data_IF_745984121064
#
_entry.id   IF_745984121064
#
_cell.length_a   1.000
_cell.length_b   1.000
_cell.length_c   1.000
_cell.angle_alpha   90.00
_cell.angle_beta   90.00
_cell.angle_gamma   90.00
#
_symmetry.space_group_name_H-M   'P 1'
#
loop_
_entity.id
_entity.type
_entity.pdbx_description
1 polymer ?
#
# COMPACT_ATOMS: atom_id res chain seq x y z
N UNK A 1 -0.81 38.47 -61.88
CA UNK A 1 0.31 37.84 -62.29
C UNK A 1 1.27 37.58 -60.72
N UNK A 2 1.78 36.15 -60.79
CA UNK A 2 2.39 35.29 -59.88
C UNK A 2 2.55 36.09 -58.12
N UNK A 3 2.23 35.98 -57.10
CA UNK A 3 3.67 34.79 -56.49
C UNK A 3 2.19 33.77 -55.75
N UNK A 4 0.78 33.48 -55.68
CA UNK A 4 0.04 32.59 -55.02
C UNK A 4 0.11 31.25 -55.74
N UNK A 5 1.25 30.54 -55.83
CA UNK A 5 1.19 29.89 -56.73
C UNK A 5 2.79 28.51 -56.25
N UNK A 6 3.30 28.47 -54.65
CA UNK A 6 4.29 27.79 -54.40
C UNK A 6 3.92 26.71 -53.10
N UNK A 7 2.41 27.42 -52.86
CA UNK A 7 2.01 25.93 -51.61
C UNK A 7 0.97 24.88 -51.85
N UNK A 8 0.58 24.84 -53.33
CA UNK A 8 -0.52 24.13 -53.82
C UNK A 8 0.48 22.70 -54.37
N UNK A 9 1.57 22.61 -54.44
CA UNK A 9 2.42 21.74 -55.11
C UNK A 9 3.35 20.39 -53.90
N UNK A 10 3.04 20.97 -53.00
CA UNK A 10 3.89 19.86 -52.26
C UNK A 10 2.97 19.04 -51.27
N UNK A 11 1.77 19.32 -51.03
CA UNK A 11 1.20 18.15 -50.79
C UNK A 11 0.06 16.99 -52.12
N UNK A 12 0.60 16.89 -53.37
CA UNK A 12 0.33 16.26 -54.09
C UNK A 12 1.50 14.98 -54.52
N UNK A 13 2.61 14.81 -53.70
CA UNK A 13 3.28 13.69 -53.70
C UNK A 13 3.72 12.84 -52.56
N UNK A 14 2.95 13.11 -51.34
CA UNK A 14 2.86 12.08 -50.50
C UNK A 14 1.62 11.64 -50.76
N UNK A 15 0.72 11.57 -51.25
CA UNK A 15 -0.43 10.87 -51.98
C UNK A 15 -0.08 9.47 -53.06
N UNK A 16 0.81 9.45 -53.22
CA UNK A 16 1.45 8.48 -54.34
C UNK A 16 2.05 7.33 -54.25
N UNK A 17 2.49 7.73 -53.10
CA UNK A 17 3.48 6.29 -52.23
C UNK A 17 1.92 5.67 -51.31
N UNK A 18 0.98 5.73 -51.18
CA UNK A 18 0.01 5.10 -50.34
C UNK A 18 -0.76 4.37 -51.95
N UNK A 19 -0.88 4.36 -52.75
CA UNK A 19 -1.79 3.80 -53.81
C UNK A 19 -1.12 2.74 -54.99
N UNK A 20 -0.09 1.94 -53.99
CA UNK A 20 0.46 0.22 -54.50
C UNK A 20 0.76 -0.90 -53.46
N UNK A 21 -0.19 -0.66 -52.21
CA UNK A 21 -0.30 -1.91 -51.66
C UNK A 21 -1.56 -2.35 -51.14
N UNK A 22 -2.41 -2.09 -52.01
CA UNK A 22 -3.67 -2.52 -51.85
C UNK A 22 -4.13 -3.50 -53.13
N UNK A 23 -3.84 -4.51 -52.61
CA UNK A 23 -4.33 -6.01 -53.65
C UNK A 23 -4.23 -7.08 -53.35
N UNK A 24 -5.04 -7.96 -52.54
CA UNK A 24 -4.96 -9.29 -51.53
C UNK A 24 -4.70 -8.43 -50.13
N UNK A 25 -6.14 -8.59 -49.00
CA UNK A 25 -6.56 -10.20 -48.62
C UNK A 25 -7.80 -9.72 -48.22
N UNK A 26 -9.46 -10.06 -48.76
CA UNK A 26 -10.67 -9.95 -48.38
C UNK A 26 -10.89 -10.44 -47.29
N UNK A 27 -11.52 -10.11 -46.37
CA UNK A 27 -12.36 -10.13 -44.90
C UNK A 27 -13.43 -11.47 -45.88
N UNK A 28 -14.16 -12.28 -44.93
CA UNK A 28 -14.92 -13.27 -45.33
C UNK A 28 -15.89 -13.30 -44.13
N UNK A 29 -16.94 -13.12 -43.79
CA UNK A 29 -17.55 -13.67 -42.64
C UNK A 29 -18.17 -14.84 -42.27
N UNK A 30 -18.20 -15.30 -41.13
CA UNK A 30 -19.01 -16.66 -40.88
C UNK A 30 -20.00 -17.19 -41.91
N UNK A 31 -20.21 -18.45 -41.91
CA UNK A 31 -21.11 -19.47 -42.39
C UNK A 31 -20.23 -20.29 -43.96
N UNK A 32 -20.45 -21.70 -43.51
CA UNK A 32 -20.22 -22.47 -44.60
C UNK A 32 -19.07 -23.07 -43.52
N UNK A 33 -18.43 -23.43 -42.48
CA UNK A 33 -18.54 -25.06 -42.09
C UNK A 33 -18.66 -25.95 -41.15
N UNK A 34 -19.94 -26.39 -41.23
CA UNK A 34 -20.96 -26.96 -40.56
C UNK A 34 -21.92 -27.96 -41.18
N UNK A 35 -21.53 -28.70 -41.94
CA UNK A 35 -21.89 -29.74 -42.37
C UNK A 35 -20.58 -31.58 -42.90
N UNK A 36 -20.81 -31.95 -41.40
CA UNK A 36 -21.08 -33.27 -41.85
C UNK A 36 -21.36 -34.37 -40.26
N UNK A 37 -22.36 -34.81 -40.22
CA UNK A 37 -22.67 -35.28 -39.18
C UNK A 37 -22.32 -35.30 -37.84
N UNK A 38 -22.77 -35.18 -36.49
CA UNK A 38 -24.37 -35.98 -36.24
C UNK A 38 -23.83 -37.03 -36.06
N UNK A 39 -23.83 -37.81 -34.61
CA UNK A 39 -25.48 -37.82 -33.80
C UNK A 39 -25.17 -38.68 -32.40
N UNK A 40 -25.02 -38.20 -31.56
CA UNK A 40 -26.14 -39.29 -30.38
C UNK A 40 -25.49 -39.74 -29.35
N UNK A 41 -25.22 -39.14 -27.98
CA UNK A 41 -26.41 -39.76 -26.78
C UNK A 41 -25.79 -38.82 -25.72
N UNK A 42 -26.47 -37.74 -25.01
CA UNK A 42 -26.94 -38.00 -23.58
C UNK A 42 -27.85 -38.77 -22.84
N UNK A 43 -27.45 -38.84 -21.75
CA UNK A 43 -27.98 -39.83 -20.13
C UNK A 43 -27.68 -41.27 -20.29
N UNK A 44 -27.08 -41.82 -19.22
CA UNK A 44 -28.23 -41.62 -17.66
C UNK A 44 -27.43 -42.00 -16.79
N UNK A 45 -27.63 -41.38 -15.71
CA UNK A 45 -27.13 -42.26 -14.16
C UNK A 45 -27.41 -43.76 -14.18
N UNK A 46 -26.75 -44.58 -13.07
CA UNK A 46 -26.98 -45.57 -12.60
C UNK A 46 -25.73 -46.72 -12.44
N UNK A 47 -25.10 -46.90 -10.90
CA UNK A 47 -25.21 -48.65 -10.38
C UNK A 47 -24.19 -49.44 -11.11
N UNK A 48 -23.01 -49.73 -9.84
CA UNK A 48 -22.92 -51.12 -10.05
C UNK A 48 -22.06 -51.51 -10.01
N UNK A 49 -20.78 -51.57 -9.17
CA UNK A 49 -20.41 -53.04 -9.11
C UNK A 49 -18.97 -53.67 -9.87
N UNK A 50 -17.45 -53.94 -8.95
CA UNK A 50 -16.98 -55.57 -9.11
C UNK A 50 -16.37 -55.95 -9.85
N UNK A 51 -14.90 -56.09 -9.39
CA UNK A 51 -13.88 -57.21 -9.61
C UNK A 51 -13.13 -56.95 -11.21
N UNK A 52 -11.94 -57.17 -11.32
CA UNK A 52 -11.09 -57.35 -10.15
C UNK A 52 -9.55 -57.93 -11.03
N UNK A 53 -8.44 -57.32 -10.60
CA UNK A 53 -7.07 -58.25 -10.26
C UNK A 53 -6.59 -58.07 -11.96
N UNK A 54 -5.10 -57.71 -11.94
CA UNK A 54 -3.85 -58.16 -11.70
C UNK A 54 -3.13 -58.39 -13.50
N UNK A 55 -2.29 -57.70 -14.16
CA UNK A 55 -1.05 -58.79 -13.92
C UNK A 55 -0.12 -57.87 -14.91
N UNK A 56 0.44 -57.31 -14.26
CA UNK A 56 2.46 -58.13 -14.00
C UNK A 56 3.16 -57.82 -15.60
N UNK A 57 4.25 -57.10 -15.86
CA UNK A 57 5.09 -57.42 -15.02
C UNK A 57 6.50 -55.83 -15.59
N UNK A 58 6.74 -55.36 -14.93
CA UNK A 58 7.96 -55.19 -14.11
C UNK A 58 9.31 -55.27 -15.13
N UNK A 59 10.05 -54.33 -15.57
CA UNK A 59 11.80 -54.51 -15.53
C UNK A 59 11.87 -52.79 -14.54
N UNK A 60 12.55 -54.17 -13.17
CA UNK A 60 13.37 -53.00 -12.55
C UNK A 60 15.29 -52.78 -13.07
N UNK A 61 15.48 -51.45 -13.04
CA UNK A 61 16.62 -51.07 -11.69
C UNK A 61 17.31 -49.76 -12.49
N UNK A 62 17.43 -48.91 -11.75
CA UNK A 62 18.10 -48.58 -10.39
C UNK A 62 18.42 -46.55 -10.18
N UNK A 63 17.64 -46.55 -9.12
CA UNK A 63 18.04 -45.19 -7.96
C UNK A 63 18.27 -44.11 -8.10
N UNK A 64 17.84 -42.93 -8.46
CA UNK A 64 17.22 -42.51 -6.47
C UNK A 64 18.73 -41.65 -6.59
N UNK A 65 18.50 -40.23 -6.58
CA UNK A 65 18.91 -39.27 -5.76
C UNK A 65 18.28 -37.86 -6.46
N UNK A 66 17.39 -36.96 -5.58
CA UNK A 66 16.70 -35.82 -5.86
C UNK A 66 15.39 -35.49 -6.17
N UNK A 67 14.14 -35.93 -5.07
CA UNK A 67 13.32 -35.13 -4.63
C UNK A 67 12.41 -35.67 -3.14
N UNK A 68 13.35 -35.83 -2.18
CA UNK A 68 13.30 -35.65 -0.86
C UNK A 68 13.94 -34.43 0.05
N UNK A 69 13.69 -33.71 -0.57
CA UNK A 69 14.61 -31.84 0.83
C UNK A 69 13.48 -31.03 -0.06
N UNK A 70 12.25 -30.31 0.14
CA UNK A 70 11.71 -29.35 0.43
C UNK A 70 10.12 -29.20 0.64
N UNK A 71 9.69 -30.37 1.46
CA UNK A 71 8.60 -30.47 2.36
C UNK A 71 9.12 -29.49 3.73
N UNK A 72 10.03 -29.51 3.88
CA UNK A 72 9.95 -29.25 5.90
C UNK A 72 11.20 -28.09 5.79
N UNK A 73 11.01 -27.01 4.77
CA UNK A 73 11.19 -25.82 4.93
C UNK A 73 10.27 -24.31 5.53
N UNK A 74 9.73 -25.03 5.43
CA UNK A 74 7.97 -24.16 5.54
C UNK A 74 7.78 -24.13 7.18
N UNK A 75 7.47 -25.30 7.93
CA UNK A 75 7.24 -25.48 9.13
C UNK A 75 8.52 -24.55 10.27
N UNK A 76 9.58 -24.17 9.78
CA UNK A 76 9.84 -23.59 10.46
C UNK A 76 10.30 -21.98 10.20
N UNK A 77 9.12 -21.61 9.67
CA UNK A 77 9.01 -20.18 9.52
C UNK A 77 7.89 -19.79 10.47
N UNK A 78 6.73 -20.65 10.81
CA UNK A 78 5.83 -20.54 11.33
C UNK A 78 6.42 -20.40 13.21
N UNK A 79 7.23 -20.47 13.64
CA UNK A 79 7.84 -20.39 15.15
C UNK A 79 8.42 -19.37 15.50
N UNK A 80 8.37 -18.11 14.75
CA UNK A 80 9.37 -16.75 14.92
C UNK A 80 8.26 -16.09 15.67
N UNK A 81 7.08 -16.26 15.84
CA UNK A 81 5.98 -15.45 15.97
C UNK A 81 5.69 -15.45 17.98
N UNK A 82 6.19 -16.72 18.60
CA UNK A 82 5.92 -16.98 19.85
C UNK A 82 7.40 -16.45 20.25
N UNK A 83 7.51 -15.31 20.70
CA UNK A 83 8.44 -14.64 21.51
C UNK A 83 8.22 -13.28 22.04
N UNK A 84 7.63 -12.73 22.47
CA UNK A 84 7.86 -10.83 23.20
C UNK A 84 6.31 -11.09 23.69
N UNK A 85 6.22 -11.40 25.08
CA UNK A 85 4.96 -11.15 26.36
C UNK A 85 6.01 -10.70 27.16
N UNK A 86 6.57 -9.15 27.69
CA UNK A 86 6.62 -8.79 29.24
C UNK A 86 6.64 -7.13 29.00
N UNK A 87 5.63 -6.77 29.37
CA UNK A 87 5.50 -5.25 29.72
C UNK A 87 4.44 -5.56 30.92
N UNK A 88 4.74 -5.60 32.20
CA UNK A 88 4.05 -5.48 33.18
C UNK A 88 4.56 -4.10 33.51
N UNK A 89 3.69 -3.21 33.19
CA UNK A 89 3.44 -1.93 34.28
C UNK A 89 2.21 -1.80 35.21
N UNK A 90 2.92 -2.02 36.95
CA UNK A 90 2.03 -2.38 37.73
C UNK A 90 1.96 -0.72 38.42
N UNK A 91 0.26 -0.52 38.50
CA UNK A 91 -0.44 0.05 39.35
C UNK A 91 -0.25 -0.12 40.87
N UNK A 92 0.81 0.91 41.70
CA UNK A 92 0.15 1.11 43.39
C UNK A 92 -0.14 1.72 43.49
N UNK A 93 -0.86 2.19 44.11
CA UNK A 93 -1.53 3.68 45.21
C UNK A 93 -0.84 4.05 46.66
N UNK A 94 -0.45 5.34 46.68
CA UNK A 94 -0.47 5.70 47.79
C UNK A 94 1.10 6.32 48.49
N UNK A 95 1.20 7.24 49.04
CA UNK A 95 1.92 7.77 50.19
C UNK A 95 3.57 8.46 49.91
N UNK A 96 4.04 9.15 50.48
CA UNK A 96 5.09 9.70 50.84
C UNK A 96 6.29 10.02 50.32
N UNK A 97 6.28 11.46 49.60
CA UNK A 97 7.50 12.53 50.26
C UNK A 97 8.96 12.67 50.31
N UNK A 98 9.79 12.85 49.01
CA UNK A 98 10.70 13.85 49.00
C UNK A 98 11.47 13.41 47.90
N UNK A 99 11.68 14.40 46.68
CA UNK A 99 13.25 14.62 46.27
C UNK A 99 13.17 14.42 44.69
N UNK A 100 13.18 15.42 44.06
CA UNK A 100 13.38 16.04 42.82
C UNK A 100 14.55 15.17 42.51
N UNK A 101 14.62 14.25 41.19
CA UNK A 101 15.21 13.63 39.89
C UNK A 101 14.57 13.09 39.31
N UNK A 102 13.57 13.18 38.21
CA UNK A 102 13.29 12.29 37.46
C UNK A 102 13.98 12.26 35.94
N UNK A 103 14.56 11.56 36.12
CA UNK A 103 15.68 10.89 34.89
C UNK A 103 14.75 10.94 33.15
N UNK A 104 14.33 12.13 32.60
CA UNK A 104 13.97 12.22 31.68
C UNK A 104 14.13 10.70 30.77
N UNK A 105 12.74 10.33 30.27
CA UNK A 105 12.23 9.33 29.25
C UNK A 105 12.70 9.72 28.07
N UNK A 106 13.74 9.23 27.72
CA UNK A 106 14.12 9.57 26.23
C UNK A 106 12.74 9.16 25.02
N UNK A 107 12.67 10.43 24.63
CA UNK A 107 11.83 10.50 23.20
C UNK A 107 12.77 10.40 21.83
N UNK A 108 13.00 9.26 21.75
CA UNK A 108 13.89 8.74 20.76
C UNK A 108 13.06 9.85 19.45
N UNK A 109 13.73 10.31 18.64
CA UNK A 109 13.90 12.08 17.84
C UNK A 109 13.24 11.25 16.68
N UNK A 110 11.94 11.96 16.08
CA UNK A 110 11.58 11.52 14.26
C UNK A 110 12.80 11.46 13.96
N UNK A 111 13.85 12.32 14.24
CA UNK A 111 14.83 12.29 13.25
C UNK A 111 15.78 11.08 13.40
N UNK A 112 16.18 10.51 14.68
CA UNK A 112 16.24 9.16 14.76
C UNK A 112 15.62 8.00 13.90
N UNK A 113 14.28 8.01 14.27
CA UNK A 113 13.43 7.06 13.48
C UNK A 113 13.76 6.89 12.00
N UNK A 114 13.84 8.48 11.18
CA UNK A 114 14.45 8.04 9.86
C UNK A 114 15.68 8.18 9.59
N UNK A 115 17.11 7.96 10.11
CA UNK A 115 17.97 7.78 10.44
C UNK A 115 18.30 7.16 9.40
N UNK A 116 18.13 5.59 8.63
CA UNK A 116 18.65 5.08 8.01
C UNK A 116 18.49 5.56 6.61
N UNK A 117 16.97 6.23 6.23
CA UNK A 117 16.54 6.64 4.77
C UNK A 117 17.31 8.04 4.75
N UNK A 118 17.62 8.95 5.64
CA UNK A 118 18.70 10.04 5.61
C UNK A 118 19.68 9.50 5.24
N UNK A 119 20.77 8.64 5.75
CA UNK A 119 21.80 8.53 5.29
C UNK A 119 22.04 8.17 4.21
N UNK A 120 21.06 7.12 3.18
CA UNK A 120 21.54 6.96 2.00
C UNK A 120 20.74 8.25 1.52
N UNK A 121 20.15 9.08 1.63
CA UNK A 121 19.81 10.26 0.99
C UNK A 121 20.76 11.41 1.27
N UNK A 122 21.44 11.42 2.66
CA UNK A 122 22.42 12.30 2.74
C UNK A 122 23.73 12.02 2.73
N UNK A 123 23.87 10.89 2.19
CA UNK A 123 25.72 10.44 1.41
C UNK A 123 24.87 11.00 -0.07
N UNK A 124 24.18 10.76 -0.74
CA UNK A 124 23.90 11.89 -2.01
C UNK A 124 23.93 12.86 -1.79
N UNK A 125 23.36 13.77 -0.90
CA UNK A 125 23.34 15.00 -0.64
C UNK A 125 24.27 15.47 -0.14
N UNK A 126 25.82 14.63 0.24
CA UNK A 126 26.25 15.48 1.27
C UNK A 126 27.82 15.35 -0.15
N UNK A 127 27.02 14.92 -1.04
CA UNK A 127 28.10 15.72 -2.20
C UNK A 127 27.57 16.85 -2.86
N UNK A 128 26.10 17.46 -2.45
CA UNK A 128 25.96 19.19 -2.67
C UNK A 128 26.52 19.93 -1.37
N UNK A 129 27.32 19.40 -0.40
CA UNK A 129 28.12 20.39 0.18
C UNK A 129 29.09 20.79 0.24
N UNK A 130 30.04 19.47 -0.53
CA UNK A 130 31.74 19.81 -0.37
C UNK A 130 32.01 20.85 -1.86
N UNK A 131 31.04 21.93 -2.64
CA UNK A 131 31.60 23.16 -3.03
C UNK A 131 31.69 22.48 -4.43
N UNK A 132 31.84 21.00 -4.96
CA UNK A 132 32.26 20.60 -6.25
C UNK A 132 30.83 21.95 -6.86
N UNK A 133 31.73 22.15 -8.14
CA UNK A 133 31.03 22.72 -9.30
C UNK A 133 29.91 21.88 -9.51
N UNK A 134 28.57 22.69 -10.22
CA UNK A 134 27.31 22.43 -10.73
C UNK A 134 27.55 21.72 -11.80
N UNK A 135 27.50 20.95 -11.93
CA UNK A 135 28.34 19.94 -13.56
C UNK A 135 27.30 18.64 -13.31
N UNK A 136 27.44 18.05 -14.77
CA UNK A 136 26.73 16.81 -15.20
C UNK A 136 26.96 16.00 -14.32
N UNK A 137 28.33 15.66 -13.31
CA UNK A 137 28.95 14.17 -12.55
C UNK A 137 27.54 14.80 -11.66
N UNK A 138 27.55 15.89 -11.12
CA UNK A 138 26.86 16.03 -9.99
C UNK A 138 25.46 15.61 -9.37
N UNK A 139 24.94 16.14 -10.85
CA UNK A 139 23.52 15.60 -11.54
C UNK A 139 23.06 13.83 -11.63
N UNK A 140 24.00 13.78 -12.02
CA UNK A 140 24.14 11.96 -12.12
C UNK A 140 24.48 11.55 -10.86
N UNK A 141 25.39 11.72 -10.20
CA UNK A 141 25.47 11.60 -8.30
C UNK A 141 24.02 11.50 -7.82
N UNK A 142 23.36 12.68 -7.72
CA UNK A 142 21.93 12.78 -7.30
C UNK A 142 20.90 12.03 -7.84
N UNK A 143 20.59 11.84 -9.05
CA UNK A 143 20.18 10.80 -9.45
C UNK A 143 20.45 9.60 -8.97
N UNK A 144 21.33 8.90 -8.80
CA UNK A 144 22.01 7.69 -8.51
C UNK A 144 20.72 7.45 -6.98
N UNK A 145 21.63 8.55 -6.58
CA UNK A 145 20.96 8.58 -4.33
C UNK A 145 19.98 8.48 -4.63
N UNK A 146 18.85 9.28 -5.28
CA UNK A 146 17.23 9.46 -5.06
C UNK A 146 16.96 8.05 -5.88
N UNK A 147 17.27 7.28 -6.39
CA UNK A 147 17.27 5.95 -7.45
C UNK A 147 17.48 4.76 -5.88
N UNK A 148 18.20 5.45 -5.26
CA UNK A 148 18.97 4.05 -4.38
C UNK A 148 18.10 4.33 -2.80
N UNK A 149 17.46 5.72 -2.88
CA UNK A 149 16.81 5.95 -1.65
C UNK A 149 15.06 5.38 -2.48
N UNK A 150 15.10 4.59 -3.26
CA UNK A 150 13.69 3.76 -3.81
C UNK A 150 12.32 5.06 -4.26
N UNK A 151 12.76 6.28 -5.06
CA UNK A 151 12.08 7.05 -5.03
C UNK A 151 11.85 6.88 -6.42
N UNK A 152 12.39 5.79 -7.45
CA UNK A 152 12.10 5.52 -8.45
C UNK A 152 12.67 6.29 -9.72
N UNK A 153 12.55 5.83 -11.24
CA UNK A 153 12.62 6.31 -12.15
C UNK A 153 12.31 7.49 -12.74
N UNK A 154 11.16 7.13 -13.00
CA UNK A 154 9.93 8.47 -13.34
C UNK A 154 10.35 9.98 -12.26
N UNK A 155 10.03 9.81 -11.41
CA UNK A 155 9.66 10.56 -9.94
C UNK A 155 11.72 11.14 -10.39
N UNK A 156 11.99 10.37 -9.97
CA UNK A 156 13.51 10.68 -10.14
C UNK A 156 14.33 11.72 -11.25
N UNK A 157 13.50 11.18 -12.20
CA UNK A 157 13.77 11.71 -13.91
C UNK A 157 13.11 13.02 -13.59
N UNK A 158 12.00 13.72 -13.31
CA UNK A 158 11.01 14.81 -13.32
C UNK A 158 11.90 15.73 -12.37
N UNK A 159 12.13 14.90 -11.06
CA UNK A 159 13.00 16.08 -10.09
C UNK A 159 14.62 16.81 -10.83
N UNK A 160 15.41 15.54 -11.27
CA UNK A 160 16.50 16.02 -11.84
C UNK A 160 16.35 17.26 -13.43
N UNK A 161 15.42 17.02 -13.93
CA UNK A 161 14.95 17.96 -15.06
C UNK A 161 14.93 19.29 -14.49
N UNK A 162 13.62 19.45 -13.16
CA UNK A 162 13.19 20.27 -13.12
C UNK A 162 14.30 20.53 -11.80
N UNK A 163 15.14 20.46 -11.61
CA UNK A 163 16.25 21.24 -11.05
C UNK A 163 17.42 21.48 -11.92
N UNK A 164 17.78 20.93 -12.81
CA UNK A 164 18.49 21.22 -13.88
C UNK A 164 17.98 22.48 -14.21
N UNK A 165 17.16 22.71 -15.05
CA UNK A 165 16.16 23.97 -15.62
C UNK A 165 16.18 25.41 -14.49
N UNK A 166 15.57 24.82 -13.42
CA UNK A 166 15.78 26.19 -12.52
C UNK A 166 17.30 26.52 -11.69
N UNK A 167 18.46 25.45 -11.88
CA UNK A 167 19.36 25.67 -11.90
C UNK A 167 19.84 26.70 -13.23
N UNK A 168 19.98 26.88 -14.03
CA UNK A 168 19.83 27.69 -15.37
C UNK A 168 19.30 28.91 -15.34
N UNK A 169 18.31 28.83 -14.88
CA UNK A 169 17.40 30.15 -14.46
C UNK A 169 18.05 31.18 -13.27
N UNK A 170 18.09 30.44 -12.33
CA UNK A 170 18.08 31.09 -11.11
C UNK A 170 20.02 31.78 -10.74
N UNK A 171 20.76 31.27 -12.09
CA UNK A 171 22.58 31.17 -11.87
C UNK A 171 22.48 30.67 -10.27
N UNK A 172 22.29 29.63 -9.69
CA UNK A 172 22.26 28.84 -8.86
C UNK A 172 24.08 28.38 -8.92
N UNK A 173 25.05 28.95 -8.33
CA UNK A 173 26.43 28.96 -8.40
C UNK A 173 26.57 28.52 -7.09
N UNK A 174 25.70 27.87 -6.21
CA UNK A 174 26.19 27.56 -4.85
C UNK A 174 25.07 26.10 -4.65
N UNK A 175 25.82 25.32 -4.08
CA UNK A 175 25.52 23.86 -3.94
C UNK A 175 24.88 24.36 -2.60
N UNK A 176 24.94 24.83 -1.54
CA UNK A 176 23.73 25.17 -0.58
C UNK A 176 22.62 25.44 -1.18
N UNK A 177 22.48 26.59 -2.24
CA UNK A 177 21.27 26.75 -2.78
C UNK A 177 20.13 25.72 -3.68
N UNK A 178 21.23 24.77 -4.06
CA UNK A 178 20.79 23.38 -4.89
C UNK A 178 20.36 22.42 -3.88
N UNK A 179 21.11 22.38 -2.82
CA UNK A 179 20.16 21.66 -1.91
C UNK A 179 19.05 22.21 -1.62
N UNK A 180 18.80 23.62 -1.06
CA UNK A 180 17.30 23.81 -0.66
C UNK A 180 16.63 23.82 -1.70
N UNK A 181 16.83 24.15 -2.78
CA UNK A 181 16.05 23.81 -4.32
C UNK A 181 15.61 22.26 -4.06
N UNK A 182 16.15 21.33 -4.22
CA UNK A 182 16.21 19.83 -4.16
C UNK A 182 14.75 19.63 -3.19
N UNK A 183 14.68 20.10 -1.74
CA UNK A 183 14.52 20.16 -0.75
C UNK A 183 12.80 20.96 -1.25
N UNK A 184 13.01 21.95 -1.49
CA UNK A 184 11.48 22.38 -2.00
C UNK A 184 10.96 21.40 -3.19
N UNK A 185 11.49 21.09 -4.34
CA UNK A 185 11.07 20.57 -4.81
C UNK A 185 10.49 19.20 -4.33
N UNK A 186 11.08 18.51 -3.62
CA UNK A 186 10.69 17.43 -2.74
C UNK A 186 9.34 17.77 -1.86
N UNK A 187 9.27 18.81 -1.54
CA UNK A 187 7.94 19.35 -0.67
C UNK A 187 7.24 19.27 -2.05
N UNK A 188 7.11 20.29 -2.77
CA UNK A 188 6.18 20.34 -3.95
C UNK A 188 4.93 19.36 -4.39
N UNK A 189 6.34 17.97 -4.39
CA UNK A 189 5.69 16.79 -4.62
C UNK A 189 4.72 16.34 -3.69
N UNK A 190 5.10 16.56 -2.64
CA UNK A 190 4.00 16.05 -1.35
C UNK A 190 2.96 17.07 -1.46
N UNK A 191 2.86 18.29 -1.53
CA UNK A 191 1.86 19.31 -1.76
C UNK A 191 0.20 18.63 -1.73
N UNK A 192 0.36 17.89 -2.90
CA UNK A 192 -1.09 17.48 -3.30
C UNK A 192 -1.82 16.00 -2.04
N UNK A 193 -0.81 15.80 -1.55
CA UNK A 193 -1.24 14.54 -0.40
C UNK A 193 -1.55 14.99 0.57
N UNK A 194 -1.24 15.99 1.24
CA UNK A 194 -1.22 17.14 2.35
C UNK A 194 -2.57 17.04 3.20
N UNK A 195 -3.58 16.16 2.79
CA UNK A 195 -4.92 16.51 3.21
C UNK A 195 -4.78 15.31 4.40
N UNK A 196 -5.10 15.96 5.73
CA UNK A 196 -5.43 14.91 7.42
C UNK A 196 -6.59 14.87 7.24
N UNK A 197 -6.70 13.65 7.79
CA UNK A 197 -8.17 13.09 7.79
C UNK A 197 -8.95 13.31 9.08
N UNK A 198 -10.20 14.38 8.62
CA UNK A 198 -10.59 15.22 8.88
C UNK A 198 -12.14 13.91 9.98
N UNK A 199 -12.26 12.78 11.03
CA UNK A 199 -12.90 11.91 11.09
C UNK A 199 -14.49 12.35 11.75
N UNK A 200 -14.83 13.36 11.20
CA UNK A 200 -16.06 13.57 11.95
C UNK A 200 -17.67 12.62 11.29
N UNK A 201 -18.70 12.43 12.53
CA UNK A 201 -19.39 12.02 12.08
C UNK A 201 -20.93 12.59 11.77
N UNK A 202 -21.09 11.48 10.28
CA UNK A 202 -22.11 12.29 9.44
C UNK A 202 -24.21 11.91 9.94
N UNK A 203 -24.41 12.83 10.85
CA UNK A 203 -25.72 12.49 11.25
C UNK A 203 -25.62 11.67 12.51
N UNK A 204 -26.52 10.32 12.17
CA UNK A 204 -25.87 9.24 12.67
C UNK A 204 -25.76 8.03 12.30
N UNK A 205 -25.00 8.37 11.43
CA UNK A 205 -23.99 7.44 10.75
C UNK A 205 -22.19 7.32 11.30
N UNK A 206 -21.81 6.31 11.85
CA UNK A 206 -20.54 7.22 12.09
C UNK A 206 -19.26 6.94 11.04
N UNK A 207 -18.50 7.56 11.28
CA UNK A 207 -16.70 7.59 10.09
C UNK A 207 -16.87 6.55 10.29
N UNK A 208 -16.65 5.97 8.80
CA UNK A 208 -16.33 4.32 8.45
C UNK A 208 -15.04 4.46 7.55
N UNK A 209 -13.52 3.98 8.24
CA UNK A 209 -12.74 3.78 7.98
C UNK A 209 -12.44 2.01 7.76
N UNK A 210 -12.38 1.69 6.20
CA UNK A 210 -12.28 0.31 5.93
C UNK A 210 -10.67 0.70 5.53
N UNK A 211 -9.51 -0.15 6.23
CA UNK A 211 -8.53 -0.87 6.04
C UNK A 211 -7.89 -1.34 5.10
N UNK A 212 -7.28 -1.58 4.25
CA UNK A 212 -7.10 -2.44 3.21
C UNK A 212 -5.40 -2.26 3.31
N UNK A 213 -5.14 -3.17 2.49
CA UNK A 213 -3.42 -3.77 2.06
C UNK A 213 -3.14 -4.91 2.46
N UNK A 214 -1.42 -5.15 1.97
CA UNK A 214 -0.99 -6.61 2.09
C UNK A 214 -0.93 -7.07 3.54
N UNK A 215 -1.10 -8.90 3.71
CA UNK A 215 -0.24 -9.08 5.38
C UNK A 215 1.07 -8.80 6.15
N UNK A 216 0.91 -8.51 6.48
CA UNK A 216 2.29 -8.09 7.29
C UNK A 216 2.26 -6.22 6.94
N UNK A 217 1.80 -5.72 6.61
CA UNK A 217 1.51 -4.30 6.20
C UNK A 217 1.37 -3.62 7.43
N UNK A 218 1.16 -4.16 8.38
CA UNK A 218 0.61 -3.64 10.10
C UNK A 218 -0.83 -2.91 9.91
N UNK A 219 -1.78 -3.23 9.39
CA UNK A 219 -3.44 -3.12 8.62
C UNK A 219 -3.95 -3.33 10.77
N UNK A 220 -3.92 -4.15 11.26
CA UNK A 220 -4.19 -4.38 12.48
C UNK A 220 -3.78 -3.20 14.01
N UNK A 221 -2.26 -3.52 13.84
CA UNK A 221 -1.07 -1.95 14.32
C UNK A 221 -2.09 -1.13 14.30
N UNK A 222 -2.05 -0.71 12.71
CA UNK A 222 -2.90 0.62 12.92
C UNK A 222 -4.43 0.60 13.23
N UNK A 223 -4.98 0.40 12.96
CA UNK A 223 -5.87 -0.27 13.46
C UNK A 223 -5.89 0.21 14.95
N UNK A 224 -5.30 -0.35 16.23
CA UNK A 224 -5.54 -0.31 17.42
C UNK A 224 -4.82 0.57 17.94
N UNK A 225 -3.85 1.52 17.04
CA UNK A 225 -3.33 2.86 17.29
C UNK A 225 -4.38 4.21 16.75
N UNK A 226 -4.78 3.96 15.65
CA UNK A 226 -6.00 5.08 15.66
C UNK A 226 -6.88 4.66 16.63
N UNK A 227 -7.26 3.23 16.97
CA UNK A 227 -8.59 3.22 18.07
C UNK A 227 -8.42 4.41 19.50
N UNK A 228 -6.79 4.18 19.96
CA UNK A 228 -6.37 4.64 20.77
C UNK A 228 -6.23 6.06 20.59
N UNK A 229 -5.80 6.76 19.29
CA UNK A 229 -5.55 8.14 19.32
C UNK A 229 -7.10 8.84 19.37
N UNK A 230 -8.52 8.16 18.29
CA UNK A 230 -9.41 8.38 18.06
C UNK A 230 -10.35 8.20 19.37
N UNK A 231 -10.14 7.67 20.85
CA UNK A 231 -10.64 7.20 22.10
C UNK A 231 -9.64 8.64 23.05
N UNK A 232 -8.01 8.93 22.65
CA UNK A 232 -7.99 9.87 23.31
C UNK A 232 -8.50 11.82 23.00
N UNK A 233 -9.25 11.67 21.68
CA UNK A 233 -9.95 12.31 21.05
C UNK A 233 -11.50 12.80 21.63
N UNK A 234 -12.01 11.43 22.81
CA UNK A 234 -12.97 11.79 23.28
C UNK A 234 -14.37 10.76 22.21
N UNK A 235 -13.84 10.45 21.03
CA UNK A 235 -14.87 9.70 20.73
C UNK A 235 -14.77 8.45 20.80
N UNK A 236 -16.28 7.83 20.43
CA UNK A 236 -16.64 6.51 20.57
C UNK A 236 -15.94 5.69 19.68
N UNK A 237 -15.15 4.62 19.60
CA UNK A 237 -14.75 3.79 18.28
C UNK A 237 -15.44 2.24 18.38
N UNK A 238 -15.47 2.29 17.18
CA UNK A 238 -16.07 0.44 17.22
C UNK A 238 -15.15 -0.12 16.46
N UNK A 239 -14.84 -1.15 16.52
CA UNK A 239 -14.02 -2.25 15.34
C UNK A 239 -14.69 -3.61 14.78
N UNK A 240 -14.41 -3.69 13.20
CA UNK A 240 -14.95 -4.19 12.91
C UNK A 240 -13.58 -5.87 12.34
N UNK A 241 -13.54 -6.78 12.50
CA UNK A 241 -13.00 -7.92 12.71
C UNK A 241 -13.23 -8.73 11.38
N UNK A 242 -12.93 -7.94 10.44
CA UNK A 242 -13.42 -8.49 9.12
C UNK A 242 -12.11 -9.24 7.85
N UNK A 243 -10.76 -9.57 8.94
CA UNK A 243 -10.26 -10.45 8.19
C UNK A 243 -10.68 -11.93 9.00
N UNK A 244 -11.71 -12.06 8.69
CA UNK A 244 -12.55 -13.44 8.52
C UNK A 244 -11.63 -15.15 8.50
N UNK A 245 -10.76 -14.73 7.65
CA UNK A 245 -10.31 -16.02 7.37
C UNK A 245 -8.72 -16.14 8.12
N UNK A 246 -8.16 -15.68 9.16
CA UNK A 246 -7.28 -15.63 9.68
C UNK A 246 -7.97 -15.58 11.48
N UNK A 247 -8.33 -16.91 12.15
CA UNK A 247 -8.90 -16.53 13.48
C UNK A 247 -7.53 -15.93 14.17
N UNK A 248 -6.17 -15.84 14.24
CA UNK A 248 -5.41 -15.34 15.23
C UNK A 248 -5.37 -13.37 14.73
N UNK A 249 -5.93 -13.23 13.42
CA UNK A 249 -6.02 -11.74 13.28
C UNK A 249 -7.02 -10.94 14.15
N UNK A 250 -8.56 -11.79 14.08
CA UNK A 250 -9.72 -11.76 14.98
C UNK A 250 -9.33 -11.47 16.55
N UNK A 251 -8.75 -12.53 16.94
CA UNK A 251 -8.03 -12.98 18.32
C UNK A 251 -6.99 -11.51 18.79
N UNK A 252 -6.31 -11.24 17.74
CA UNK A 252 -5.13 -9.88 17.90
C UNK A 252 -6.23 -8.72 17.86
N UNK A 253 -7.21 -8.20 16.86
CA UNK A 253 -8.09 -7.18 17.19
C UNK A 253 -8.66 -7.20 18.20
N UNK A 254 -9.01 -8.29 18.86
CA UNK A 254 -10.32 -8.30 20.09
C UNK A 254 -9.73 -7.84 21.12
N UNK A 255 -8.12 -8.53 21.20
CA UNK A 255 -6.80 -7.65 22.36
C UNK A 255 -6.72 -6.21 22.33
N UNK A 256 -6.42 -6.01 21.02
CA UNK A 256 -6.37 -4.42 20.96
C UNK A 256 -7.65 -3.91 21.50
N UNK A 257 -9.21 -3.94 21.09
CA UNK A 257 -10.15 -3.90 21.64
C UNK A 257 -10.66 -3.82 23.02
N UNK A 258 -9.98 -4.98 23.81
CA UNK A 258 -9.63 -5.43 25.24
C UNK A 258 -8.66 -4.03 25.68
N UNK A 259 -7.46 -3.91 25.46
CA UNK A 259 -6.37 -2.98 25.38
C UNK A 259 -6.96 -1.60 25.83
N UNK A 260 -7.56 -0.85 24.60
CA UNK A 260 -8.19 0.47 24.40
C UNK A 260 -9.71 0.27 25.39
N UNK A 261 -10.32 -0.54 25.44
CA UNK A 261 -11.80 -0.75 26.03
C UNK A 261 -12.63 -0.54 24.97
N UNK A 262 -12.36 -1.27 23.72
CA UNK A 262 -13.45 -0.38 22.50
C UNK A 262 -13.90 -2.17 21.94
N UNK A 263 -15.66 -1.86 21.61
CA UNK A 263 -16.10 -3.13 21.30
C UNK A 263 -15.54 -3.33 20.05
N UNK A 264 -15.58 -4.53 19.94
CA UNK A 264 -14.85 -5.31 18.56
C UNK A 264 -16.56 -6.43 17.76
N UNK A 265 -16.56 -5.92 16.60
CA UNK A 265 -17.93 -6.87 15.98
C UNK A 265 -16.88 -8.02 15.13
N UNK A 266 -17.20 -9.22 15.73
CA UNK A 266 -16.45 -10.41 14.96
C UNK A 266 -17.95 -11.76 15.15
N UNK A 267 -17.61 -12.28 14.18
CA UNK A 267 -18.72 -13.90 13.96
C UNK A 267 -17.44 -14.79 13.80
N UNK A 268 -17.71 -16.10 13.91
CA UNK A 268 -16.68 -17.20 13.58
C UNK A 268 -16.43 -17.39 12.55
N UNK A 269 -14.71 -17.56 12.41
CA UNK A 269 -13.95 -18.15 11.69
C UNK A 269 -14.47 -18.38 10.29
N UNK A 270 -14.16 -18.24 9.25
CA UNK A 270 -14.66 -18.52 7.73
C UNK A 270 -15.55 -18.07 7.61
N UNK A 271 -16.26 -16.81 8.58
CA UNK A 271 -17.52 -16.17 7.93
C UNK A 271 -17.60 -15.02 6.56
N UNK A 272 -18.60 -14.92 6.18
CA UNK A 272 -18.40 -13.65 4.58
C UNK A 272 -18.05 -12.28 5.37
N UNK A 273 -16.94 -11.99 5.02
CA UNK A 273 -16.58 -10.63 5.65
C UNK A 273 -17.23 -9.07 5.58
N UNK A 274 -18.03 -9.34 4.05
CA UNK A 274 -18.80 -7.98 4.38
C UNK A 274 -20.36 -8.33 4.81
N UNK A 275 -20.26 -9.40 5.07
CA UNK A 275 -21.48 -9.52 6.11
C UNK A 275 -21.41 -9.62 8.13
N UNK A 276 -19.84 -9.62 8.10
CA UNK A 276 -19.47 -8.91 9.25
C UNK A 276 -19.24 -7.52 9.20
N UNK A 277 -18.99 -6.45 8.29
CA UNK A 277 -18.52 -5.08 8.47
C UNK A 277 -20.31 -4.83 8.35
N UNK A 278 -21.15 -5.52 8.15
CA UNK A 278 -22.65 -4.98 7.51
C UNK A 278 -23.10 -5.46 8.88
N UNK A 279 -22.72 -6.15 9.85
CA UNK A 279 -23.51 -6.09 10.85
C UNK A 279 -22.40 -5.18 11.89
N UNK A 280 -20.97 -5.19 11.73
CA UNK A 280 -20.83 -4.06 12.26
C UNK A 280 -20.90 -2.39 11.90
N UNK A 281 -21.46 -2.07 10.80
CA UNK A 281 -22.15 -1.03 10.11
C UNK A 281 -23.35 -0.74 11.16
N UNK A 282 -23.59 -1.92 11.15
CA UNK A 282 -25.49 -1.70 12.40
C UNK A 282 -25.43 -1.23 13.31
N UNK A 283 -24.57 -1.84 13.94
CA UNK A 283 -24.34 -2.00 15.64
C UNK A 283 -23.37 -0.55 15.40
N UNK A 284 -22.53 0.15 15.09
CA UNK A 284 -22.18 1.22 14.91
C UNK A 284 -23.06 2.19 15.38
N UNK A 285 -24.26 2.47 14.05
CA UNK A 285 -25.13 3.55 14.08
C UNK A 285 -26.19 3.00 15.66
N UNK A 286 -26.58 1.45 15.47
CA UNK A 286 -27.09 1.70 17.00
C UNK A 286 -26.84 2.33 18.24
N UNK A 287 -25.49 1.80 18.55
CA UNK A 287 -24.68 2.65 19.35
C UNK A 287 -24.49 4.11 19.48
N UNK A 288 -24.99 4.69 18.75
CA UNK A 288 -24.49 5.98 18.10
C UNK A 288 -22.78 6.22 18.02
N UNK A 289 -21.87 5.37 17.72
CA UNK A 289 -20.42 5.04 17.50
C UNK A 289 -20.38 6.05 16.62
N UNK A 290 -18.70 7.12 17.16
CA UNK A 290 -18.37 8.10 16.26
C UNK A 290 -17.46 7.42 14.89
N UNK A 291 -16.73 6.74 15.14
CA UNK A 291 -15.83 5.91 14.66
C UNK A 291 -15.96 4.28 14.28
N UNK A 292 -16.42 4.02 12.96
CA UNK A 292 -16.07 2.59 12.99
C UNK A 292 -15.00 2.39 11.69
N UNK A 293 -13.99 2.22 12.76
CA UNK A 293 -12.44 0.93 11.68
C UNK A 293 -12.71 -0.13 11.56
N UNK A 294 -12.80 -0.82 9.98
CA UNK A 294 -13.06 -2.27 9.50
C UNK A 294 -11.76 -2.70 9.67
N UNK A 295 -11.37 -4.07 10.00
CA UNK A 295 -10.20 -4.64 9.37
C UNK A 295 -10.59 -5.75 8.18
N UNK A 296 -9.47 -5.87 6.97
CA UNK A 296 -9.38 -6.75 6.04
C UNK A 296 -8.53 -8.10 5.90
N UNK A 297 -9.09 -8.70 5.06
CA UNK A 297 -7.83 -9.66 4.58
C UNK A 297 -7.27 -8.81 4.02
N UNK A 298 -5.66 -9.68 3.84
CA UNK A 298 -4.78 -9.21 3.06
C UNK A 298 -3.97 -9.81 2.17
N UNK A 299 -4.59 -11.43 1.82
CA UNK A 299 -3.55 -12.23 1.38
C UNK A 299 -3.64 -12.02 -0.39
N UNK A 300 -2.52 -11.08 -0.56
CA UNK A 300 -2.13 -10.52 -2.36
C UNK A 300 -1.63 -11.80 -3.27
N UNK A 301 -1.30 -13.16 -2.43
CA UNK A 301 -1.06 -14.46 -3.62
C UNK A 301 -2.40 -14.73 -4.38
N UNK A 302 -3.43 -14.78 -3.87
CA UNK A 302 -4.50 -14.61 -4.50
C UNK A 302 -5.22 -12.66 -4.58
N UNK A 303 -4.59 -12.65 -5.47
CA UNK A 303 -4.89 -11.25 -5.74
C UNK A 303 -6.30 -10.95 -6.58
N UNK A 304 -7.07 -11.70 -7.35
CA UNK A 304 -8.49 -11.96 -7.94
C UNK A 304 -9.39 -12.15 -7.21
N UNK A 305 -9.62 -13.00 -6.41
CA UNK A 305 -10.36 -12.96 -4.80
C UNK A 305 -10.23 -12.38 -3.88
N UNK A 306 -8.79 -11.77 -3.50
CA UNK A 306 -8.89 -10.81 -2.63
C UNK A 306 -9.87 -9.49 -3.20
N UNK A 307 -9.35 -8.61 -4.48
CA UNK A 307 -10.06 -7.54 -5.06
C UNK A 307 -11.68 -8.04 -5.19
N UNK A 308 -11.79 -9.16 -5.63
CA UNK A 308 -13.54 -9.17 -5.26
C UNK A 308 -13.65 -9.25 -4.18
N UNK A 309 -13.32 -9.75 -2.99
CA UNK A 309 -13.84 -9.39 -1.83
C UNK A 309 -13.80 -8.44 -1.12
N UNK A 310 -12.59 -7.34 -1.61
CA UNK A 310 -13.21 -5.88 -1.11
C UNK A 310 -14.15 -5.34 -1.68
N UNK A 311 -14.52 -5.80 -3.20
CA UNK A 311 -15.65 -4.52 -3.90
C UNK A 311 -16.80 -5.16 -3.24
N UNK A 312 -16.78 -6.45 -2.85
CA UNK A 312 -17.95 -7.14 -2.07
C UNK A 312 -18.37 -6.11 -0.44
N UNK A 313 -17.30 -6.07 0.32
CA UNK A 313 -17.50 -5.53 1.16
C UNK A 313 -17.64 -3.91 1.18
N UNK A 314 -17.09 -3.28 -0.07
CA UNK A 314 -17.56 -1.81 -0.50
C UNK A 314 -19.54 -1.78 -1.18
N UNK A 315 -19.70 -2.65 -2.07
CA UNK A 315 -20.84 -2.87 -2.07
C UNK A 315 -21.85 -2.80 -1.22
N UNK A 316 -21.17 -3.87 -0.01
CA UNK A 316 -22.38 -3.97 0.77
C UNK A 316 -22.44 -2.99 1.74
N UNK A 317 -21.30 -1.92 2.08
CA UNK A 317 -21.07 -0.76 2.81
C UNK A 317 -22.67 0.12 2.19
N UNK A 318 -22.07 0.38 0.67
CA UNK A 318 -22.95 1.44 -0.36
C UNK A 318 -24.75 1.13 -0.30
N UNK A 319 -24.77 -0.47 0.11
CA UNK A 319 -25.66 -0.61 0.59
C UNK A 319 -27.10 -0.10 1.81
N UNK A 320 -25.99 0.86 2.86
CA UNK A 320 -26.56 0.80 3.90
C UNK A 320 -26.73 2.37 3.87
N UNK A 321 -25.64 3.09 3.21
CA UNK A 321 -25.73 4.45 2.42
C UNK A 321 -24.17 4.54 1.68
N UNK A 322 -24.95 5.52 0.61
CA UNK A 322 -24.30 5.93 -0.66
C UNK A 322 -22.61 6.29 -0.28
N UNK A 323 -22.19 7.05 0.89
CA UNK A 323 -21.40 7.98 1.05
C UNK A 323 -20.21 7.06 2.02
N UNK A 324 -20.58 5.68 2.31
CA UNK A 324 -19.76 5.30 3.31
C UNK A 324 -19.25 3.74 2.20
N UNK A 325 -18.10 3.43 2.51
CA UNK A 325 -16.73 4.12 3.59
C UNK A 325 -16.54 5.75 3.21
N UNK A 326 -16.33 6.58 4.70
CA UNK A 326 -15.53 7.33 4.27
C UNK A 326 -13.91 7.53 4.11
N UNK A 327 -13.81 6.82 4.51
CA UNK A 327 -11.88 6.52 4.14
C UNK A 327 -12.21 4.92 3.40
N UNK A 328 -11.19 4.97 2.50
CA UNK A 328 -10.27 3.43 2.16
C UNK A 328 -9.02 3.68 2.33
N UNK A 329 -8.98 3.55 3.51
CA UNK A 329 -6.88 3.56 4.10
C UNK A 329 -6.22 2.31 3.16
N UNK A 330 -5.52 2.81 2.48
CA UNK A 330 -4.70 1.55 2.12
C UNK A 330 -3.45 1.52 3.07
N UNK A 331 -2.67 0.70 3.84
CA UNK A 331 -2.11 0.24 4.44
C UNK A 331 -0.63 -0.17 3.81
N UNK A 332 0.66 0.57 3.62
CA UNK A 332 1.70 -0.11 3.12
C UNK A 332 3.23 -0.09 3.82
N UNK A 333 3.88 -0.80 3.29
CA UNK A 333 4.72 -1.13 4.48
C UNK A 333 6.56 -0.48 3.64
N UNK A 334 6.91 0.56 4.18
CA UNK A 334 7.71 1.39 3.43
C UNK A 334 9.17 0.25 3.14
N UNK A 335 9.19 -0.33 3.83
CA UNK A 335 10.48 -1.47 3.94
C UNK A 335 10.53 -1.91 2.14
N UNK A 336 9.27 -2.49 1.75
CA UNK A 336 9.12 -2.75 0.52
C UNK A 336 9.37 -2.19 -0.65
N UNK A 337 9.43 -0.83 -0.45
CA UNK A 337 10.41 0.44 -1.96
C UNK A 337 8.79 0.11 -2.78
N UNK A 338 9.29 0.43 -4.14
CA UNK A 338 8.87 0.13 -5.22
C UNK A 338 7.36 -0.87 -5.47
N UNK A 339 7.40 -1.95 -4.43
CA UNK A 339 6.59 -2.58 -4.27
C UNK A 339 5.19 -2.30 -3.83
N UNK A 340 5.40 -1.01 -3.25
CA UNK A 340 4.36 -0.44 -2.56
C UNK A 340 3.66 0.56 -3.80
N UNK A 341 4.22 1.22 -4.36
CA UNK A 341 3.71 1.75 -5.95
C UNK A 341 3.22 0.93 -6.43
N UNK A 342 3.55 -0.99 -6.74
CA UNK A 342 2.84 -1.29 -7.25
C UNK A 342 0.89 -2.16 -6.53
N UNK A 343 0.96 -2.04 -5.59
CA UNK A 343 -0.08 -2.05 -4.29
C UNK A 343 -0.86 -1.56 -4.53
N UNK A 344 -0.61 0.01 -4.54
CA UNK A 344 -1.14 1.11 -4.58
C UNK A 344 -2.30 1.09 -6.13
N UNK A 345 -1.38 0.53 -7.27
CA UNK A 345 -2.12 0.50 -7.56
C UNK A 345 -3.17 -0.40 -8.07
N UNK A 346 -2.65 -1.27 -8.00
CA UNK A 346 -4.07 -2.94 -7.91
C UNK A 346 -4.86 -2.62 -6.54
N UNK A 347 -4.95 -1.80 -5.23
CA UNK A 347 -6.33 -1.53 -4.87
C UNK A 347 -6.63 -0.42 -5.11
N UNK A 348 -5.92 0.50 -5.62
CA UNK A 348 -6.73 1.91 -5.99
C UNK A 348 -7.89 1.25 -6.94
N UNK A 349 -7.15 0.45 -8.47
CA UNK A 349 -7.98 0.01 -8.75
C UNK A 349 -9.38 -1.05 -8.55
N UNK A 350 -9.28 -1.36 -7.45
CA UNK A 350 -10.18 -2.24 -6.92
C UNK A 350 -11.06 -1.64 -5.76
N UNK A 351 -10.61 -0.93 -4.82
CA UNK A 351 -11.70 -0.07 -4.04
C UNK A 351 -11.75 0.98 -3.77
N UNK A 352 -10.86 2.11 -4.85
CA UNK A 352 -10.92 3.48 -4.96
C UNK A 352 -10.23 4.08 -3.47
N UNK A 353 -8.92 3.55 -3.02
CA UNK A 353 -7.99 3.93 -2.02
C UNK A 353 -7.84 5.75 -1.94
N UNK A 354 -8.55 6.45 -1.15
CA UNK A 354 -8.20 7.93 -0.63
C UNK A 354 -7.60 8.25 0.46
N UNK A 355 -6.96 7.04 1.10
CA UNK A 355 -5.87 7.73 1.86
C UNK A 355 -4.71 6.83 1.99
N UNK A 356 -3.37 6.94 2.43
CA UNK A 356 -2.83 6.20 2.80
C UNK A 356 -1.91 6.21 3.97
N UNK A 357 -1.40 4.95 4.82
CA UNK A 357 -0.58 5.09 6.00
C UNK A 357 0.62 4.04 5.29
N UNK A 358 1.43 4.65 4.96
CA UNK A 358 3.11 4.08 5.31
C UNK A 358 3.12 3.36 6.67
N UNK A 359 3.31 2.43 6.69
CA UNK A 359 4.35 2.12 8.36
C UNK A 359 6.04 1.62 7.77
N UNK A 360 6.51 1.41 9.01
CA UNK A 360 7.40 0.93 9.27
C UNK A 360 8.47 1.79 8.77
N UNK A 361 8.89 2.86 8.82
CA UNK A 361 10.00 3.72 8.51
C UNK A 361 10.84 4.00 8.97
N UNK A 362 10.81 3.41 10.27
CA UNK A 362 12.14 3.59 11.15
C UNK A 362 12.61 2.51 11.07
N UNK A 363 12.58 1.41 10.00
CA UNK A 363 13.48 0.04 9.80
C UNK A 363 14.56 0.30 8.68
N UNK A 364 13.71 1.35 7.97
CA UNK A 364 14.16 1.17 6.11
C UNK A 364 14.94 2.10 5.61
N UNK A 365 15.28 2.44 4.57
CA UNK A 365 16.62 3.02 4.15
C UNK A 365 16.02 3.65 2.37
N UNK A 366 14.82 3.07 2.36
CA UNK A 366 14.16 3.16 1.24
C UNK A 366 12.57 4.04 1.49
N UNK A 367 12.64 4.76 2.23
CA UNK A 367 11.46 6.11 2.65
C UNK A 367 11.16 7.29 1.43
N UNK A 368 11.91 7.11 0.13
CA UNK A 368 11.70 7.53 -0.92
C UNK A 368 10.49 7.24 -1.85
N UNK A 369 10.14 6.03 -1.37
CA UNK A 369 8.88 5.06 -1.99
C UNK A 369 7.69 6.14 -1.92
N UNK A 370 7.55 7.44 -0.76
CA UNK A 370 6.54 8.39 -0.39
C UNK A 370 6.28 9.56 -1.78
N UNK A 371 7.46 9.86 -1.96
CA UNK A 371 8.14 10.66 -2.98
C UNK A 371 7.21 10.29 -4.55
N UNK A 372 7.32 9.03 -4.94
CA UNK A 372 6.74 8.10 -5.80
C UNK A 372 5.35 7.68 -5.99
N UNK A 373 4.96 7.94 -4.58
CA UNK A 373 3.47 7.56 -4.43
C UNK A 373 2.61 8.63 -4.84
N UNK A 374 2.96 9.76 -3.88
CA UNK A 374 2.58 11.54 -4.09
C UNK A 374 2.57 11.75 -5.76
N UNK A 375 3.89 11.46 -6.21
CA UNK A 375 4.07 11.82 -7.88
C UNK A 375 3.05 11.58 -8.76
N UNK A 376 3.09 10.04 -8.74
CA UNK A 376 1.90 9.03 -9.67
C UNK A 376 0.66 9.11 -8.90
N UNK A 377 -0.20 9.29 -7.73
CA UNK A 377 -1.09 9.17 -7.49
C UNK A 377 -2.30 10.26 -6.78
N UNK A 378 -1.27 10.55 -6.36
CA UNK A 378 -1.86 12.17 -5.43
C UNK A 378 -2.81 12.19 -4.60
N UNK A 379 -2.86 10.89 -3.84
CA UNK A 379 -3.77 10.45 -2.37
C UNK A 379 -3.05 11.08 -1.54
N UNK A 380 -4.12 11.40 -0.26
CA UNK A 380 -3.53 12.18 0.85
C UNK A 380 -3.02 10.84 1.47
N UNK A 381 -1.79 11.06 2.14
CA UNK A 381 -0.56 10.47 2.60
C UNK A 381 -1.35 10.52 4.08
N UNK A 382 -2.23 9.84 5.06
CA UNK A 382 -3.16 10.28 5.90
C UNK A 382 -1.82 10.02 7.60
N UNK A 383 -1.28 9.19 6.90
CA UNK A 383 -0.22 8.45 8.36
C UNK A 383 0.75 7.98 8.58
N UNK A 384 2.01 8.09 8.90
CA UNK A 384 3.04 7.37 8.98
C UNK A 384 3.74 6.70 10.18
N UNK A 385 3.96 5.32 10.51
CA UNK A 385 3.97 4.53 11.38
C UNK A 385 5.65 4.51 11.85
N UNK A 386 6.13 4.68 12.37
CA UNK A 386 7.83 4.80 12.64
C UNK A 386 8.07 4.29 13.68
N UNK A 387 7.70 3.36 14.61
CA UNK A 387 7.73 2.58 15.64
C UNK A 387 6.36 1.68 15.87
N UNK A 388 6.95 0.88 16.83
CA UNK A 388 6.01 -0.37 17.06
C UNK A 388 4.86 0.60 18.64
N UNK A 389 5.38 1.57 19.00
CA UNK A 389 4.37 1.82 19.98
C UNK A 389 3.02 2.79 20.13
N UNK A 390 2.51 2.70 20.49
CA UNK A 390 1.19 3.43 19.84
C UNK A 390 1.17 5.12 19.83
N UNK A 391 2.17 5.37 20.31
CA UNK A 391 2.52 7.08 20.02
C UNK A 391 3.34 6.83 18.82
N UNK A 392 4.05 5.94 18.29
CA UNK A 392 4.84 5.62 16.53
C UNK A 392 3.61 5.80 15.43
N UNK A 393 2.52 6.30 15.00
CA UNK A 393 1.46 6.66 14.65
C UNK A 393 1.04 8.12 14.47
N UNK A 394 1.91 8.96 13.54
CA UNK A 394 1.89 9.86 13.35
C UNK A 394 0.99 10.76 11.91
N UNK A 395 0.33 11.79 12.07
CA UNK A 395 0.02 12.35 10.95
C UNK A 395 1.25 13.08 9.99
N UNK A 396 0.64 12.80 8.73
CA UNK A 396 1.79 13.22 8.00
C UNK A 396 2.07 14.72 7.93
N UNK A 397 3.05 15.28 8.21
CA UNK A 397 3.55 16.56 8.02
C UNK A 397 4.58 16.46 6.89
N UNK A 398 4.35 17.49 5.82
CA UNK A 398 5.39 17.59 4.65
C UNK A 398 6.94 18.00 5.54
N UNK A 399 6.69 19.01 5.92
CA UNK A 399 7.92 19.75 6.15
C UNK A 399 8.95 19.43 7.15
N UNK A 400 8.09 18.61 8.44
CA UNK A 400 8.91 17.25 9.16
C UNK A 400 9.42 16.58 8.98
N UNK A 401 8.86 16.04 7.62
CA UNK A 401 9.06 14.81 7.27
C UNK A 401 10.31 15.00 5.60
N UNK A 402 9.97 16.05 5.04
CA UNK A 402 11.28 16.50 4.27
C UNK A 402 12.50 17.03 5.11
N UNK A 403 12.14 17.56 5.89
CA UNK A 403 13.37 18.36 6.70
C UNK A 403 14.24 17.10 7.58
N UNK A 404 13.39 16.21 8.29
CA UNK A 404 13.99 15.07 8.39
C UNK A 404 14.69 14.00 7.68
N UNK A 405 14.10 14.53 6.39
CA UNK A 405 15.95 13.78 5.32
C UNK A 405 17.17 14.77 5.06
N UNK A 406 17.08 15.95 5.28
CA UNK A 406 18.07 16.30 4.91
C UNK A 406 18.68 17.34 6.10
N UNK A 407 18.15 17.30 7.53
CA UNK A 407 19.03 17.83 8.57
C UNK A 407 19.30 15.99 9.22
#
# INVERSE_FOLDING_TARGET
MGIFSIFSKKNKDESSEIKKNEESVKVQTNDDVLSENKEKIVSDYGATTSDSKNNKESNETNIVEDSLSNSNKEEQLDKQEEKLVDVKESVNTEDDNKGDNDPKKEKVSFFERLKRTRENLAFGIGVLVTGKKIDDELYEDLETSLLTADLGVDTTNNIIERLREESKIKELRDAGALKNNLKNLLKDILVPCSEHLKVEKQGDLPFVILMVGVNGAGKTTTIGKLALKYKAQGKKVMLAAGDTFRAAAVEQLKEWGNRTDTPVISQPTGSDSASVIFDALTSAKAHNADVLICDTAGRLQNKDNLMEELKKIVRVMKKIDENVPNEVMLVLDATTGQNAVSQMKIFGQAVNVTGLCLTKLDGTAKGGVVFALADKFKVPLRYIGIGEKSEDLREFDIDSFVDALFD
#
